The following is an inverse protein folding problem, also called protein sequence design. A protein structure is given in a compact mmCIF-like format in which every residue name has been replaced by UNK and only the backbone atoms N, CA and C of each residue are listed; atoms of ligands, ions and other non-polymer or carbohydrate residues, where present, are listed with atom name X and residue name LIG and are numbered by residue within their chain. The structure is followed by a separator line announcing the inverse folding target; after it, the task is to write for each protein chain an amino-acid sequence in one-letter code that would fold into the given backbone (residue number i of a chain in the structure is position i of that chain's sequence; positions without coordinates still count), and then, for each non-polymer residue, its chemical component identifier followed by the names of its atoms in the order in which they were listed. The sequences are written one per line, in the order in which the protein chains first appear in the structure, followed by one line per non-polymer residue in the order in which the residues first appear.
data_IF_173074908396
#
_entry.id   IF_173074908396
#
_cell.length_a   1.000
_cell.length_b   1.000
_cell.length_c   1.000
_cell.angle_alpha   90.00
_cell.angle_beta   90.00
_cell.angle_gamma   90.00
#
_symmetry.space_group_name_H-M   'P 1'
#
loop_
_entity.id
_entity.type
_entity.pdbx_description
1 polymer ?
#
# COMPACT_ATOMS: atom_id res chain seq x y z
N UNK A 1 4.40 -40.49 -22.00
CA UNK A 1 5.84 -39.97 -22.60
C UNK A 1 5.92 -38.85 -21.51
N UNK A 2 6.71 -38.42 -20.72
CA UNK A 2 6.77 -37.57 -19.86
C UNK A 2 8.28 -36.83 -20.44
N UNK A 3 8.02 -35.70 -20.08
CA UNK A 3 9.53 -34.59 -20.26
C UNK A 3 9.86 -34.03 -19.07
N UNK A 4 11.05 -33.86 -18.75
CA UNK A 4 11.74 -33.18 -17.61
C UNK A 4 12.06 -31.98 -17.89
N UNK A 5 11.31 -30.99 -17.18
CA UNK A 5 11.72 -30.01 -17.35
C UNK A 5 12.67 -29.87 -15.98
N UNK A 6 13.63 -29.56 -16.64
CA UNK A 6 15.31 -29.27 -15.48
C UNK A 6 15.18 -27.84 -15.31
N UNK A 7 15.23 -26.75 -14.61
CA UNK A 7 15.66 -25.61 -14.46
C UNK A 7 16.67 -25.39 -13.48
N UNK A 8 18.08 -25.99 -13.76
CA UNK A 8 18.72 -25.51 -12.20
C UNK A 8 19.02 -24.05 -13.27
N UNK A 9 19.10 -23.17 -11.79
CA UNK A 9 19.50 -21.66 -12.05
C UNK A 9 20.31 -20.97 -10.40
N UNK A 10 21.22 -21.44 -10.32
CA UNK A 10 22.70 -21.42 -8.99
C UNK A 10 23.10 -19.68 -9.23
N UNK A 11 22.99 -18.97 -8.37
CA UNK A 11 23.91 -18.24 -7.77
C UNK A 11 24.34 -16.83 -8.65
N UNK A 12 23.94 -15.79 -8.52
CA UNK A 12 24.92 -14.61 -8.49
C UNK A 12 25.17 -14.20 -7.40
N UNK A 13 26.48 -14.47 -6.84
CA UNK A 13 26.72 -13.39 -5.15
C UNK A 13 27.23 -12.19 -5.67
N UNK A 14 26.60 -11.15 -5.04
CA UNK A 14 26.73 -9.85 -5.05
C UNK A 14 27.24 -9.88 -3.52
N UNK A 15 28.64 -9.97 -3.85
CA UNK A 15 29.53 -9.16 -2.45
C UNK A 15 29.85 -8.02 -2.63
N UNK A 16 28.91 -7.44 -1.83
CA UNK A 16 29.18 -6.01 -1.50
C UNK A 16 29.59 -5.95 -0.08
N UNK A 17 30.84 -4.92 -0.30
CA UNK A 17 32.02 -5.35 0.76
C UNK A 17 31.62 -3.62 2.00
N UNK A 18 31.26 -4.28 3.01
CA UNK A 18 31.60 -3.84 4.22
C UNK A 18 32.33 -2.65 4.16
N UNK A 19 31.79 -1.19 4.32
CA UNK A 19 32.74 -0.28 4.76
C UNK A 19 32.16 0.69 6.30
N UNK A 20 32.99 0.15 7.03
CA UNK A 20 32.96 1.01 8.59
C UNK A 20 33.07 2.23 8.73
N UNK A 21 32.37 3.61 8.22
CA UNK A 21 32.20 4.71 8.72
C UNK A 21 32.31 4.77 10.17
N UNK A 22 33.60 5.02 11.34
CA UNK A 22 34.02 5.76 12.40
C UNK A 22 32.94 7.17 11.88
N UNK A 23 31.97 6.85 13.13
CA UNK A 23 31.62 8.57 13.47
C UNK A 23 31.76 8.83 14.60
N UNK A 24 32.52 9.80 15.26
CA UNK A 24 32.58 10.43 16.37
C UNK A 24 31.66 10.48 17.88
N UNK A 25 32.17 10.41 18.67
CA UNK A 25 31.72 10.07 20.25
C UNK A 25 31.60 12.18 20.32
N UNK A 26 30.51 12.24 20.85
CA UNK A 26 30.03 13.72 21.30
C UNK A 26 29.22 13.32 22.69
N UNK A 27 30.31 13.56 23.69
CA UNK A 27 30.11 13.85 24.82
C UNK A 27 29.35 14.74 25.22
N UNK A 28 28.29 14.38 25.68
CA UNK A 28 26.30 14.83 26.13
C UNK A 28 26.53 14.47 27.20
N UNK A 29 26.81 15.05 28.13
CA UNK A 29 26.52 15.54 30.05
C UNK A 29 25.41 15.46 29.94
N UNK A 30 24.50 14.33 30.59
CA UNK A 30 22.69 14.74 30.82
C UNK A 30 22.41 13.53 31.70
N UNK A 31 22.38 14.13 33.13
CA UNK A 31 21.24 13.69 34.18
C UNK A 31 20.96 11.98 34.15
N UNK A 32 21.07 11.25 34.98
CA UNK A 32 20.61 10.35 35.64
C UNK A 32 18.98 10.45 36.31
N UNK A 33 17.95 9.74 35.44
CA UNK A 33 16.61 9.59 36.39
C UNK A 33 17.08 8.36 37.50
N UNK A 34 17.08 9.06 38.65
CA UNK A 34 16.96 7.80 40.56
C UNK A 34 16.13 6.78 40.11
N UNK A 35 16.41 5.63 40.59
CA UNK A 35 15.93 4.53 40.55
C UNK A 35 15.44 4.74 42.17
N UNK A 36 13.87 3.85 42.06
CA UNK A 36 12.67 4.12 43.29
C UNK A 36 12.15 3.17 42.79
N UNK A 37 12.76 1.53 43.38
CA UNK A 37 12.52 1.07 44.34
C UNK A 37 10.73 0.24 44.26
N UNK A 38 11.08 -0.92 44.89
CA UNK A 38 9.79 -1.50 45.80
C UNK A 38 8.39 -1.74 45.04
N UNK A 39 8.14 -3.43 44.87
CA UNK A 39 6.94 -3.91 45.88
C UNK A 39 6.86 -5.25 44.77
N UNK A 40 6.81 -6.33 44.94
CA UNK A 40 5.99 -7.44 45.81
C UNK A 40 5.22 -8.20 45.23
N UNK A 41 5.54 -9.69 45.24
CA UNK A 41 4.53 -10.69 45.69
C UNK A 41 3.54 -10.99 44.71
N UNK A 42 2.51 -12.30 44.09
CA UNK A 42 1.55 -12.47 43.78
C UNK A 42 1.78 -13.97 43.35
N UNK A 43 1.94 -15.08 43.81
CA UNK A 43 0.65 -15.94 43.80
C UNK A 43 0.27 -16.27 42.64
N UNK A 44 0.46 -17.68 42.30
CA UNK A 44 -0.01 -19.11 41.83
C UNK A 44 -1.19 -18.75 41.96
N UNK A 45 -1.78 -19.69 40.79
CA UNK A 45 -2.64 -20.36 40.44
C UNK A 45 -2.31 -21.39 39.62
N UNK A 46 -2.86 -22.50 39.87
CA UNK A 46 -2.28 -24.05 39.35
C UNK A 46 -4.21 -24.38 38.82
N UNK A 47 -3.72 -24.65 37.97
CA UNK A 47 -5.46 -24.73 37.40
C UNK A 47 -5.48 -26.37 36.34
N UNK A 48 -5.60 -27.51 36.96
CA UNK A 48 -5.62 -28.34 36.35
C UNK A 48 -7.20 -28.47 35.71
N UNK A 49 -7.57 -28.59 34.30
CA UNK A 49 -8.87 -29.29 34.54
C UNK A 49 -8.61 -30.54 33.24
N UNK A 50 -8.45 -31.85 33.63
CA UNK A 50 -8.74 -33.22 33.02
C UNK A 50 -10.42 -32.78 32.49
N UNK A 51 -10.59 -33.63 31.22
CA UNK A 51 -11.80 -33.73 30.90
C UNK A 51 -11.19 -34.92 29.99
N UNK A 52 -11.64 -36.07 30.23
CA UNK A 52 -12.24 -37.15 29.87
C UNK A 52 -13.02 -37.55 28.69
N UNK A 53 -12.26 -38.36 27.77
CA UNK A 53 -12.87 -38.85 26.33
C UNK A 53 -14.19 -39.00 26.64
N UNK A 54 -15.24 -39.31 25.37
CA UNK A 54 -16.17 -40.17 25.35
C UNK A 54 -15.64 -40.91 24.32
N UNK A 55 -15.15 -41.95 24.14
CA UNK A 55 -15.56 -42.54 23.02
C UNK A 55 -17.32 -43.19 22.57
N UNK A 56 -18.22 -42.84 22.02
CA UNK A 56 -19.21 -43.29 21.05
C UNK A 56 -19.09 -44.06 20.04
N UNK A 57 -18.68 -45.07 19.87
CA UNK A 57 -19.10 -46.23 18.50
C UNK A 57 -20.44 -45.59 18.79
N UNK A 58 -20.53 -45.65 17.23
CA UNK A 58 -22.14 -46.04 16.63
C UNK A 58 -22.01 -46.67 15.36
N UNK A 59 -21.68 -47.80 14.87
CA UNK A 59 -22.03 -48.34 13.70
C UNK A 59 -23.61 -48.52 13.49
N UNK A 60 -23.98 -47.22 12.36
CA UNK A 60 -25.66 -48.27 11.96
C UNK A 60 -25.40 -48.00 10.29
N UNK A 61 -25.65 -48.99 9.91
CA UNK A 61 -25.17 -49.26 7.90
C UNK A 61 -27.23 -48.54 7.49
N UNK A 62 -27.26 -48.04 6.91
CA UNK A 62 -28.21 -47.26 6.26
C UNK A 62 -27.74 -47.00 4.72
N UNK A 63 -27.67 -47.87 3.83
CA UNK A 63 -28.11 -47.87 2.14
C UNK A 63 -29.24 -47.02 1.87
N UNK A 64 -29.26 -45.65 1.51
CA UNK A 64 -30.16 -45.08 1.07
C UNK A 64 -29.78 -44.11 0.00
N UNK A 65 -30.43 -44.28 -1.55
CA UNK A 65 -29.82 -43.48 -2.92
C UNK A 65 -29.70 -42.08 -2.75
N UNK A 66 -28.22 -41.74 -3.26
CA UNK A 66 -27.80 -40.54 -3.34
C UNK A 66 -28.45 -40.13 -4.76
N UNK A 67 -29.62 -38.99 -4.04
CA UNK A 67 -29.81 -37.07 -4.62
C UNK A 67 -28.89 -36.77 -3.95
N UNK A 68 -27.93 -36.07 -5.03
CA UNK A 68 -26.42 -35.26 -4.90
C UNK A 68 -26.78 -33.73 -4.80
N UNK A 69 -27.37 -33.88 -3.34
CA UNK A 69 -28.01 -32.60 -3.17
C UNK A 69 -26.50 -31.50 -2.97
N UNK A 70 -26.67 -30.98 -4.22
CA UNK A 70 -25.59 -30.06 -4.36
C UNK A 70 -25.62 -28.89 -3.23
N UNK A 71 -23.87 -29.20 -2.22
CA UNK A 71 -24.26 -28.30 -0.56
C UNK A 71 -24.28 -26.55 -1.06
N UNK A 72 -25.38 -26.38 -0.18
CA UNK A 72 -25.15 -25.11 -0.58
C UNK A 72 -23.92 -24.67 0.21
N UNK A 73 -22.85 -24.09 -0.74
CA UNK A 73 -21.88 -23.30 -0.21
C UNK A 73 -22.37 -22.13 0.70
N UNK A 74 -22.10 -21.82 2.00
CA UNK A 74 -22.32 -21.13 2.72
C UNK A 74 -21.52 -20.27 2.56
N UNK A 75 -21.91 -18.95 1.70
CA UNK A 75 -20.85 -17.62 1.58
C UNK A 75 -20.64 -17.65 2.65
N UNK A 76 -20.14 -18.02 3.33
CA UNK A 76 -19.26 -17.10 4.57
C UNK A 76 -18.38 -15.96 4.39
N UNK A 77 -18.85 -14.64 4.15
CA UNK A 77 -18.80 -13.55 3.92
C UNK A 77 -17.54 -13.09 5.05
N UNK A 78 -16.72 -13.23 5.28
CA UNK A 78 -15.66 -12.59 6.28
C UNK A 78 -16.00 -11.31 7.09
N UNK A 79 -16.13 -11.66 8.12
CA UNK A 79 -16.36 -10.11 9.35
C UNK A 79 -14.82 -9.62 9.42
N UNK A 80 -14.97 -8.36 8.71
CA UNK A 80 -13.33 -7.34 9.00
C UNK A 80 -14.15 -7.03 10.46
N UNK A 81 -12.98 -6.91 11.33
CA UNK A 81 -11.13 -7.32 10.74
C UNK A 81 -10.98 -8.78 10.82
N UNK A 82 -9.94 -8.34 9.98
CA UNK A 82 -8.98 -9.89 9.56
C UNK A 82 -7.56 -9.75 9.93
N UNK A 83 -6.70 -10.41 10.46
CA UNK A 83 -5.33 -10.36 10.94
C UNK A 83 -4.51 -10.79 9.79
N UNK A 84 -3.37 -9.78 9.07
CA UNK A 84 -2.32 -10.40 8.03
C UNK A 84 -1.10 -9.94 8.25
N UNK A 85 -0.13 -10.63 7.89
CA UNK A 85 1.30 -10.71 8.43
C UNK A 85 2.16 -9.05 9.00
N UNK A 86 1.08 -8.31 8.19
CA UNK A 86 2.10 -6.65 8.60
C UNK A 86 1.04 -6.50 9.76
N UNK A 87 -0.13 -6.64 10.51
CA UNK A 87 -1.00 -5.77 11.10
C UNK A 87 -2.42 -5.98 10.86
N UNK A 88 -3.67 -5.70 10.98
CA UNK A 88 -4.80 -6.24 10.68
C UNK A 88 -5.77 -5.42 9.66
N UNK A 89 -5.92 -6.22 8.59
CA UNK A 89 -7.33 -5.74 7.46
C UNK A 89 -8.49 -5.08 8.05
N UNK A 90 -9.01 -3.94 8.08
CA UNK A 90 -10.21 -3.49 8.65
C UNK A 90 -11.12 -3.09 7.99
N UNK A 91 -10.64 -2.60 6.34
CA UNK A 91 -11.91 -2.01 5.17
C UNK A 91 -11.37 -2.42 4.03
N UNK A 92 -12.28 -2.89 3.44
CA UNK A 92 -12.33 -3.37 1.94
C UNK A 92 -13.51 -2.87 1.00
N UNK A 93 -13.53 -1.46 0.08
CA UNK A 93 -14.52 -0.95 -0.47
C UNK A 93 -14.14 -0.89 -1.85
N UNK A 94 -14.87 -0.82 -2.52
CA UNK A 94 -14.81 -0.86 -4.29
C UNK A 94 -15.15 0.74 -4.61
N UNK A 95 -14.12 1.48 -4.99
CA UNK A 95 -15.10 2.81 -5.43
C UNK A 95 -14.44 3.27 -7.07
N UNK A 96 -15.21 3.83 -7.80
CA UNK A 96 -15.51 4.98 -9.30
C UNK A 96 -14.84 5.86 -9.16
N UNK A 97 -14.74 6.32 -8.25
CA UNK A 97 -14.27 7.98 -7.71
C UNK A 97 -12.50 8.34 -8.33
N UNK A 98 -12.42 9.22 -9.09
CA UNK A 98 -11.59 9.91 -9.07
C UNK A 98 -10.32 9.73 -7.82
N UNK A 99 -9.02 9.32 -7.90
CA UNK A 99 -8.21 9.61 -6.65
C UNK A 99 -7.45 10.27 -6.99
N UNK A 100 -6.78 11.05 -5.55
CA UNK A 100 -5.62 11.95 -6.12
C UNK A 100 -4.26 11.02 -5.88
N UNK A 101 -3.51 11.52 -7.21
CA UNK A 101 -1.95 10.50 -7.62
C UNK A 101 -1.21 11.55 -7.40
N UNK A 102 -0.17 11.19 -6.89
CA UNK A 102 1.16 12.01 -7.70
C UNK A 102 1.95 12.16 -8.95
N UNK A 103 1.62 12.82 -9.34
CA UNK A 103 2.43 13.14 -11.27
C UNK A 103 3.81 12.59 -10.89
N UNK A 104 4.89 11.59 -11.97
CA UNK A 104 6.20 11.51 -11.16
C UNK A 104 7.06 12.65 -11.92
N UNK A 105 6.32 12.69 -13.19
CA UNK A 105 7.41 13.82 -13.65
C UNK A 105 7.52 15.30 -13.53
N UNK A 106 6.00 15.43 -12.84
CA UNK A 106 6.25 16.56 -11.76
C UNK A 106 6.65 16.93 -10.81
N UNK A 107 6.49 15.77 -10.07
CA UNK A 107 7.30 15.58 -8.82
C UNK A 107 9.10 15.84 -9.17
N UNK A 108 9.47 15.12 -9.84
CA UNK A 108 10.88 14.87 -10.53
C UNK A 108 10.99 16.23 -11.21
N UNK A 109 10.43 17.16 -11.66
CA UNK A 109 10.81 18.14 -11.80
C UNK A 109 11.16 19.36 -11.10
N UNK A 110 10.21 19.22 -9.84
CA UNK A 110 10.64 19.70 -8.20
C UNK A 110 11.41 19.28 -7.45
N UNK A 111 12.28 18.40 -7.76
CA UNK A 111 13.68 17.06 -7.57
C UNK A 111 12.56 16.72 -6.40
N UNK A 112 11.73 16.53 -6.32
CA UNK A 112 11.22 15.64 -5.42
C UNK A 112 11.27 14.42 -5.49
N UNK A 113 12.22 13.37 -5.05
CA UNK A 113 12.40 11.86 -4.96
C UNK A 113 11.96 11.27 -4.38
N UNK A 114 11.92 11.27 -3.07
CA UNK A 114 11.34 10.43 -1.99
C UNK A 114 9.63 11.14 -2.20
N UNK A 115 8.78 10.29 -1.56
CA UNK A 115 7.72 10.38 -1.21
C UNK A 115 7.35 11.44 0.10
N UNK A 116 7.37 12.47 0.35
CA UNK A 116 7.52 13.37 1.48
C UNK A 116 6.35 12.98 2.56
N UNK A 117 6.47 13.27 3.68
CA UNK A 117 5.34 13.69 4.97
C UNK A 117 3.80 14.05 4.10
N UNK A 118 4.43 15.60 3.40
CA UNK A 118 3.62 16.17 2.86
C UNK A 118 3.86 16.93 1.35
N UNK A 119 3.12 16.55 0.29
CA UNK A 119 3.40 16.97 -0.90
C UNK A 119 3.40 18.56 -1.15
N UNK A 120 4.67 19.32 -1.87
CA UNK A 120 4.31 20.40 -1.87
C UNK A 120 4.34 21.24 -3.23
N UNK A 121 3.27 21.50 -3.03
CA UNK A 121 2.78 22.07 -4.68
C UNK A 121 1.34 21.35 -5.01
N UNK A 122 1.66 21.69 -7.08
CA UNK A 122 0.67 21.14 -7.68
C UNK A 122 0.79 19.66 -8.33
N UNK A 123 1.55 18.73 -7.85
CA UNK A 123 2.06 17.88 -8.72
C UNK A 123 1.25 16.75 -8.52
N UNK A 124 -0.06 16.92 -8.26
CA UNK A 124 -1.31 16.03 -8.28
C UNK A 124 -1.97 15.83 -9.49
N UNK A 125 -2.23 15.13 -9.70
CA UNK A 125 -3.95 14.79 -10.52
C UNK A 125 -4.96 13.88 -10.42
N UNK A 126 -5.91 13.76 -10.62
CA UNK A 126 -7.44 12.94 -10.17
C UNK A 126 -6.88 11.87 -11.43
N UNK A 127 -7.20 10.96 -11.12
CA UNK A 127 -6.76 9.65 -11.56
C UNK A 127 -7.73 8.94 -11.66
N UNK A 128 -8.71 8.58 -12.31
CA UNK A 128 -10.28 8.14 -12.96
C UNK A 128 -9.44 6.46 -12.98
N UNK A 129 -10.47 5.25 -12.68
CA UNK A 129 -10.33 3.92 -13.19
C UNK A 129 -10.22 4.09 -14.63
N UNK A 130 -9.82 2.52 -15.32
CA UNK A 130 -10.11 2.48 -16.98
C UNK A 130 -11.41 2.05 -17.07
N UNK A 131 -11.76 2.43 -18.52
CA UNK A 131 -13.08 1.80 -18.84
C UNK A 131 -12.76 0.22 -18.77
N UNK A 132 -14.19 -0.02 -18.03
CA UNK A 132 -14.98 -1.54 -17.23
C UNK A 132 -14.00 -1.79 -15.87
N UNK A 133 -13.13 -0.82 -15.36
CA UNK A 133 -12.60 -1.27 -14.44
C UNK A 133 -12.79 -0.18 -12.84
N UNK A 134 -12.59 -0.89 -11.06
CA UNK A 134 -12.97 -0.08 -10.53
C UNK A 134 -11.54 0.27 -9.67
N UNK A 135 -11.88 1.16 -8.45
CA UNK A 135 -10.59 1.00 -7.59
C UNK A 135 -10.78 -0.21 -6.66
N UNK A 136 -10.32 -0.87 -5.90
CA UNK A 136 -10.49 -1.68 -4.73
C UNK A 136 -9.21 -0.60 -3.97
N UNK A 137 -10.07 -0.63 -2.29
CA UNK A 137 -9.56 0.08 -1.59
C UNK A 137 -8.97 -0.35 -0.52
N UNK A 138 -7.75 -1.38 -0.17
CA UNK A 138 -7.82 -2.16 1.40
C UNK A 138 -6.91 -1.33 2.66
N UNK A 139 -7.83 -0.82 3.38
CA UNK A 139 -7.43 -0.35 4.54
C UNK A 139 -6.45 -1.27 6.00
N UNK A 140 -5.62 -0.99 5.87
CA UNK A 140 -4.70 -2.21 6.73
C UNK A 140 -4.53 -0.99 7.83
N UNK A 141 -4.26 -1.68 9.27
CA UNK A 141 -3.69 -1.17 10.48
C UNK A 141 -2.22 -1.87 10.31
N UNK A 142 -1.61 -1.18 10.23
CA UNK A 142 0.10 -2.01 10.35
C UNK A 142 0.72 -1.54 11.99
N UNK A 143 0.72 -2.88 12.58
CA UNK A 143 0.98 -2.96 13.59
C UNK A 143 2.59 -2.77 14.16
N UNK A 144 2.72 -1.96 15.37
CA UNK A 144 4.13 -1.65 15.67
C UNK A 144 5.46 -2.10 15.11
N UNK A 145 6.23 -1.86 14.75
CA UNK A 145 7.63 -2.25 14.36
C UNK A 145 7.72 -3.02 12.59
N UNK A 146 6.35 -3.41 12.35
CA UNK A 146 6.05 -3.71 11.00
C UNK A 146 5.79 -2.47 9.93
N UNK A 147 6.16 -3.27 9.04
CA UNK A 147 6.13 -2.07 7.90
C UNK A 147 5.24 -3.44 6.74
N UNK A 148 4.69 -2.56 6.00
CA UNK A 148 3.67 -2.74 4.67
C UNK A 148 4.47 -2.25 3.16
N UNK A 149 4.43 -2.88 2.28
CA UNK A 149 4.64 -2.70 1.05
C UNK A 149 3.90 -2.75 -0.38
N UNK A 150 4.25 -1.74 -1.09
CA UNK A 150 3.27 -2.53 -2.69
C UNK A 150 3.57 -3.47 -2.76
N UNK A 151 4.58 -4.35 -2.80
CA UNK A 151 4.67 -5.65 -3.19
C UNK A 151 4.36 -6.15 -2.41
N UNK A 152 3.87 -6.31 -1.18
CA UNK A 152 3.90 -7.50 -0.35
C UNK A 152 2.70 -8.12 -0.32
N UNK A 153 1.61 -7.58 -1.44
CA UNK A 153 0.34 -8.32 -1.19
C UNK A 153 -0.14 -8.02 -2.58
N UNK A 154 -0.43 -9.59 -3.46
CA UNK A 154 -1.63 -8.86 -4.73
C UNK A 154 -2.71 -9.82 -4.33
N UNK A 155 -4.01 -8.90 -5.03
CA UNK A 155 -5.08 -9.05 -5.54
C UNK A 155 -5.29 -10.00 -6.61
N UNK A 156 -6.09 -10.94 -5.84
CA UNK A 156 -6.81 -11.79 -7.38
C UNK A 156 -8.19 -11.73 -7.25
N UNK A 157 -9.22 -11.70 -8.17
CA UNK A 157 -10.17 -11.94 -8.49
C UNK A 157 -10.72 -12.29 -9.83
N UNK A 158 -11.63 -13.20 -9.98
CA UNK A 158 -12.04 -13.70 -11.46
C UNK A 158 -10.67 -14.38 -11.84
N UNK A 159 -9.97 -14.90 -11.28
CA UNK A 159 -8.97 -15.75 -11.71
C UNK A 159 -7.74 -15.10 -12.18
N UNK A 160 -7.62 -13.35 -12.31
CA UNK A 160 -6.68 -12.51 -12.43
C UNK A 160 -6.03 -12.55 -11.14
N UNK A 161 -4.53 -12.12 -11.42
CA UNK A 161 -3.76 -11.14 -10.11
C UNK A 161 -3.41 -9.49 -10.76
N UNK A 162 -3.66 -9.35 -9.57
CA UNK A 162 -3.94 -7.31 -9.52
C UNK A 162 -2.76 -6.74 -8.69
N UNK A 163 -1.59 -5.99 -8.94
CA UNK A 163 -0.49 -5.51 -8.35
C UNK A 163 -1.48 -4.43 -7.50
N UNK A 164 -0.57 -4.57 -6.66
CA UNK A 164 -0.94 -3.20 -5.82
C UNK A 164 0.15 -2.04 -6.80
N UNK A 165 -0.80 -0.62 -7.11
CA UNK A 165 -0.57 0.38 -7.64
C UNK A 165 -0.07 1.34 -6.88
N UNK A 166 -0.36 1.56 -5.84
CA UNK A 166 0.14 2.62 -4.87
C UNK A 166 -0.12 2.25 -3.40
N UNK A 167 0.66 3.29 -2.72
CA UNK A 167 -0.04 3.18 -1.11
C UNK A 167 -0.17 4.12 -0.25
N UNK A 168 -1.06 5.04 0.75
CA UNK A 168 -1.24 6.02 1.26
C UNK A 168 -1.44 5.41 2.70
N UNK A 169 -0.60 6.70 3.55
CA UNK A 169 -0.87 6.72 4.49
C UNK A 169 -2.32 7.47 5.54
N UNK A 170 -2.76 6.86 6.38
CA UNK A 170 -3.81 7.20 6.96
C UNK A 170 -3.75 8.93 6.88
N UNK A 171 -4.65 9.82 6.82
CA UNK A 171 -4.71 11.31 6.79
C UNK A 171 -4.23 11.91 5.89
N UNK A 172 -3.81 11.34 4.96
CA UNK A 172 -3.19 11.66 3.68
C UNK A 172 -4.30 11.48 2.53
N UNK A 173 -4.81 12.34 1.74
CA UNK A 173 -5.80 11.93 0.72
C UNK A 173 -4.83 11.48 -0.90
N UNK A 174 -3.88 11.55 -0.84
CA UNK A 174 -2.84 11.58 -2.31
C UNK A 174 -2.15 10.22 -2.27
N UNK A 175 -1.95 9.52 -3.14
CA UNK A 175 -1.52 7.89 -3.55
C UNK A 175 -0.21 8.50 -4.39
N UNK A 176 1.74 8.02 -3.65
CA UNK A 176 2.14 8.40 -4.41
C UNK A 176 2.56 6.85 -4.80
N UNK A 177 3.34 6.92 -5.79
CA UNK A 177 3.87 5.44 -6.58
C UNK A 177 5.43 5.50 -6.10
N UNK A 178 6.11 6.56 -5.52
CA UNK A 178 7.20 6.43 -5.24
C UNK A 178 7.37 6.12 -3.82
N UNK A 179 6.07 6.08 -2.85
CA UNK A 179 6.32 5.35 -1.48
C UNK A 179 6.55 3.69 -2.15
N UNK A 180 7.22 3.11 -1.67
CA UNK A 180 7.29 1.49 -1.88
C UNK A 180 7.08 1.00 -0.65
N UNK A 181 7.44 1.45 0.51
CA UNK A 181 7.19 1.19 1.80
C UNK A 181 6.63 2.05 3.03
N UNK A 182 5.83 1.71 3.86
CA UNK A 182 5.55 2.44 5.17
C UNK A 182 6.01 1.40 6.45
N UNK A 183 6.43 2.12 7.43
CA UNK A 183 7.12 1.32 8.24
C UNK A 183 5.88 2.22 9.53
N UNK A 184 5.43 1.16 10.62
CA UNK A 184 4.90 1.77 11.78
C UNK A 184 5.88 2.11 12.79
N UNK A 185 6.25 3.30 12.87
CA UNK A 185 7.48 3.28 14.39
C UNK A 185 6.43 3.78 15.24
N UNK A 186 6.65 2.30 16.06
CA UNK A 186 5.81 2.48 18.06
C UNK A 186 4.65 2.91 17.69
N UNK A 187 4.06 2.92 17.19
CA UNK A 187 2.25 3.02 17.15
C UNK A 187 1.94 2.45 15.90
N UNK A 188 0.92 1.75 16.05
CA UNK A 188 -0.13 1.42 14.86
C UNK A 188 -0.60 2.26 13.36
N UNK A 189 -0.06 1.80 12.22
CA UNK A 189 -0.27 2.78 11.32
C UNK A 189 -0.97 2.57 10.36
N UNK A 190 -2.15 3.15 10.07
CA UNK A 190 -3.46 3.06 9.37
C UNK A 190 -2.75 3.37 7.28
N UNK A 191 -2.57 2.13 6.48
CA UNK A 191 -2.27 2.30 5.22
C UNK A 191 -3.27 1.91 4.59
N UNK A 192 -3.80 2.66 3.62
CA UNK A 192 -4.55 2.54 2.22
C UNK A 192 -3.74 1.66 0.96
N UNK A 193 -3.69 -0.03 0.82
CA UNK A 193 -3.60 -0.19 -0.62
C UNK A 193 -4.60 0.06 -1.65
N UNK A 194 -4.15 0.52 -2.61
CA UNK A 194 -4.89 0.58 -3.67
C UNK A 194 -4.40 0.10 -4.94
N UNK A 195 -5.94 -1.20 -5.52
CA UNK A 195 -5.76 -2.21 -6.69
C UNK A 195 -6.79 -1.31 -7.67
N UNK A 196 -6.38 -1.95 -9.02
CA UNK A 196 -7.63 -1.47 -9.83
C UNK A 196 -7.90 -2.86 -10.94
N UNK A 197 -9.19 -3.59 -10.16
CA UNK A 197 -9.85 -4.60 -10.92
C UNK A 197 -11.40 -4.47 -11.95
N UNK A 198 -11.29 -5.28 -12.70
CA UNK A 198 -12.72 -5.42 -13.13
C UNK A 198 -13.99 -5.28 -12.41
N UNK A 199 -15.06 -3.93 -13.29
CA UNK A 199 -15.37 -3.06 -12.28
C UNK A 199 -17.31 -4.42 -11.62
N UNK A 200 -17.22 -5.50 -12.26
CA UNK A 200 -18.20 -6.37 -12.00
C UNK A 200 -17.53 -7.40 -10.71
N UNK A 201 -16.18 -7.28 -10.28
CA UNK A 201 -16.13 -7.84 -9.33
C UNK A 201 -16.03 -7.70 -8.33
N UNK A 202 -16.82 -8.55 -7.36
CA UNK A 202 -17.48 -8.59 -6.27
C UNK A 202 -16.34 -9.45 -4.73
N UNK A 203 -16.37 -10.20 -5.23
CA UNK A 203 -15.38 -10.67 -4.58
C UNK A 203 -13.86 -10.96 -4.86
N UNK A 204 -12.90 -10.93 -4.04
CA UNK A 204 -11.21 -11.56 -4.28
C UNK A 204 -10.79 -12.23 -2.84
N UNK A 205 -9.60 -12.21 -3.11
CA UNK A 205 -8.56 -12.66 -2.55
C UNK A 205 -7.17 -12.08 -2.23
N UNK A 206 -6.88 -11.56 -1.12
CA UNK A 206 -5.91 -11.19 -1.40
C UNK A 206 -4.53 -11.92 -0.60
N UNK A 207 -3.34 -12.20 -0.84
CA UNK A 207 -2.49 -13.08 -1.44
C UNK A 207 -1.20 -12.12 -1.20
N UNK A 208 -0.54 -13.04 0.48
CA UNK A 208 0.79 -12.32 0.69
C UNK A 208 1.93 -13.20 -0.62
N UNK A 209 2.90 -12.31 -1.19
CA UNK A 209 3.40 -12.35 -2.59
C UNK A 209 5.00 -12.68 -1.68
N UNK A 210 5.60 -12.35 -0.89
CA UNK A 210 6.82 -12.92 -0.63
C UNK A 210 6.54 -14.33 0.45
N UNK A 211 7.93 -14.77 -0.31
CA UNK A 211 8.12 -16.31 0.33
C UNK A 211 8.65 -16.31 1.68
N UNK A 212 7.62 -16.47 2.32
CA UNK A 212 8.00 -17.05 3.71
C UNK A 212 8.07 -18.20 4.35
N UNK A 213 9.40 -18.28 5.35
CA UNK A 213 9.03 -19.57 5.36
C UNK A 213 7.99 -19.98 6.40
N UNK A 214 6.57 -19.72 6.80
CA UNK A 214 5.46 -19.84 6.80
C UNK A 214 4.49 -19.41 5.48
N UNK A 215 3.93 -20.58 5.24
CA UNK A 215 2.85 -19.94 3.85
C UNK A 215 1.92 -19.31 4.75
N UNK A 216 1.11 -17.73 4.58
CA UNK A 216 -0.17 -17.42 4.97
C UNK A 216 -1.57 -17.95 3.91
N UNK A 217 -2.38 -18.61 4.07
CA UNK A 217 -3.39 -18.55 3.30
C UNK A 217 -4.23 -17.28 2.94
N UNK A 218 -4.16 -17.47 2.03
CA UNK A 218 -5.01 -16.22 1.11
C UNK A 218 -6.26 -15.64 2.25
N UNK A 219 -6.80 -14.51 1.89
CA UNK A 219 -7.52 -14.22 2.75
C UNK A 219 -9.03 -13.21 1.64
N UNK A 220 -9.87 -14.10 2.13
CA UNK A 220 -10.95 -13.89 0.69
C UNK A 220 -11.31 -12.54 1.57
N UNK A 221 -12.24 -11.60 0.29
CA UNK A 221 -12.82 -10.75 0.98
C UNK A 221 -13.56 -10.53 -0.31
N UNK A 222 -14.68 -9.99 0.27
CA UNK A 222 -16.22 -9.53 0.22
C UNK A 222 -16.06 -7.96 -0.05
N UNK A 223 -16.36 -7.10 -1.13
CA UNK A 223 -16.14 -5.77 -1.21
C UNK A 223 -17.31 -5.11 -0.85
N UNK A 224 -17.59 -3.98 0.19
CA UNK A 224 -18.60 -3.11 -0.04
C UNK A 224 -18.73 -2.26 -1.00
N UNK A 225 -19.62 -2.04 -1.79
CA UNK A 225 -20.05 -0.95 -2.86
C UNK A 225 -19.56 0.17 -1.68
N UNK A 226 -18.87 1.59 -1.80
CA UNK A 226 -18.51 2.52 -1.45
C UNK A 226 -19.78 3.50 -1.11
N UNK A 227 -20.13 3.34 0.09
CA UNK A 227 -21.60 3.85 0.52
C UNK A 227 -20.52 5.46 0.73
N UNK A 228 -21.33 6.00 -0.81
CA UNK A 228 -20.86 7.66 -0.57
C UNK A 228 -21.47 8.36 0.61
N UNK A 229 -20.40 9.12 1.60
CA UNK A 229 -20.83 9.15 2.95
C UNK A 229 -22.00 10.20 2.79
N UNK A 230 -23.44 9.70 3.15
CA UNK A 230 -24.84 11.00 2.72
C UNK A 230 -24.18 12.51 3.03
N UNK A 231 -24.15 13.14 1.76
CA UNK A 231 -23.08 14.38 1.93
C UNK A 231 -24.66 15.38 2.75
N UNK A 232 -24.36 15.75 3.90
CA UNK A 232 -25.24 16.86 4.51
C UNK A 232 -25.19 16.07 5.89
N UNK A 233 -24.35 16.07 6.84
CA UNK A 233 -24.25 16.25 8.40
C UNK A 233 -24.17 18.02 8.30
N UNK A 234 -24.92 18.52 8.43
CA UNK A 234 -25.47 20.11 8.40
C UNK A 234 -24.45 20.16 10.35
N UNK A 235 -23.68 21.05 10.16
CA UNK A 235 -22.94 21.28 11.03
C UNK A 235 -24.01 21.91 11.82
N UNK A 236 -24.28 21.88 13.02
CA UNK A 236 -25.17 22.74 14.28
C UNK A 236 -24.99 24.06 13.79
N UNK A 237 -25.84 24.71 12.76
CA UNK A 237 -25.83 26.08 12.78
C UNK A 237 -25.28 26.99 14.34
N UNK A 238 -23.73 27.33 14.12
CA UNK A 238 -23.60 28.10 15.89
C UNK A 238 -24.27 29.20 15.41
N UNK A 239 -25.39 29.53 16.69
CA UNK A 239 -26.61 30.62 16.69
C UNK A 239 -26.07 32.24 16.99
N UNK A 240 -26.43 32.79 15.96
CA UNK A 240 -25.58 34.18 15.50
C UNK A 240 -26.15 34.60 16.78
N UNK A 241 -25.68 35.86 17.17
CA UNK A 241 -25.96 37.05 18.16
C UNK A 241 -24.78 37.60 19.33
N UNK A 242 -25.09 39.07 19.27
CA UNK A 242 -24.78 40.23 18.50
C UNK A 242 -22.90 41.03 18.81
N UNK A 243 -23.18 41.78 18.12
CA UNK A 243 -22.30 43.02 18.09
C UNK A 243 -22.23 43.77 19.63
N UNK A 244 -21.12 44.07 19.53
CA UNK A 244 -21.21 45.93 19.66
C UNK A 244 -19.64 46.88 18.74
N UNK A 245 -19.48 47.57 17.70
CA UNK A 245 -19.33 48.77 18.12
C UNK A 245 -17.88 49.14 17.65
N UNK A 246 -17.39 49.71 16.50
CA UNK A 246 -16.79 50.69 16.31
C UNK A 246 -15.85 51.26 17.23
N UNK A 247 -14.47 52.21 17.06
CA UNK A 247 -14.72 53.42 16.84
C UNK A 247 -13.54 53.89 15.39
N UNK A 248 -13.82 54.68 14.55
CA UNK A 248 -13.08 56.02 13.66
C UNK A 248 -11.40 55.78 13.32
N UNK A 249 -11.28 55.75 12.26
CA UNK A 249 -10.62 56.92 11.50
C UNK A 249 -9.09 57.07 12.05
N UNK A 250 -7.85 56.32 11.49
CA UNK A 250 -6.89 57.48 11.22
C UNK A 250 -6.54 57.64 9.65
N UNK A 251 -6.46 58.56 8.95
CA UNK A 251 -5.97 58.86 7.81
C UNK A 251 -4.64 58.92 6.99
N UNK A 252 -4.31 58.01 5.60
CA UNK A 252 -3.13 57.82 5.25
C UNK A 252 -2.82 57.81 3.70
N UNK A 253 -3.47 58.76 3.19
CA UNK A 253 -2.97 59.04 2.07
C UNK A 253 -1.91 58.98 1.81
N UNK A 254 -1.13 58.47 0.51
CA UNK A 254 -0.18 59.01 -0.34
C UNK A 254 -0.14 57.83 -1.82
N UNK A 255 0.23 58.76 -2.58
CA UNK A 255 -0.10 58.42 -4.20
C UNK A 255 1.14 58.22 -4.46
N UNK A 256 1.24 57.90 -5.49
CA UNK A 256 2.23 58.19 -6.95
C UNK A 256 3.69 57.57 -6.91
N UNK A 257 4.29 56.65 -7.72
CA UNK A 257 4.95 57.20 -8.67
C UNK A 257 5.53 55.68 -9.27
N UNK A 258 4.75 55.21 -10.32
CA UNK A 258 5.65 55.84 -11.89
C UNK A 258 6.98 55.02 -11.75
N UNK A 259 7.69 53.92 -12.53
CA UNK A 259 8.51 54.01 -13.83
C UNK A 259 8.55 52.59 -14.68
N UNK A 260 8.81 52.92 -16.34
CA UNK A 260 9.13 52.26 -17.12
C UNK A 260 9.03 50.78 -17.28
N UNK A 261 8.83 50.00 -18.03
CA UNK A 261 9.45 49.87 -19.67
C UNK A 261 10.56 49.10 -19.75
N UNK A 262 9.87 48.14 -20.95
CA UNK A 262 10.45 47.11 -21.53
C UNK A 262 11.58 46.35 -21.42
N UNK A 263 11.82 44.98 -22.00
CA UNK A 263 12.75 44.72 -22.96
C UNK A 263 12.22 43.26 -23.25
N UNK A 264 11.80 43.16 -24.70
CA UNK A 264 12.23 42.00 -25.57
C UNK A 264 13.36 41.79 -25.58
N UNK A 265 14.06 40.83 -25.83
CA UNK A 265 14.31 40.41 -27.48
C UNK A 265 13.87 39.23 -27.80
N UNK A 266 13.23 38.90 -29.35
CA UNK A 266 13.22 37.56 -29.66
C UNK A 266 14.53 37.40 -30.45
N UNK A 267 14.92 35.58 -30.18
CA UNK A 267 15.78 34.99 -30.85
C UNK A 267 15.51 33.76 -31.16
N UNK A 268 15.31 33.35 -32.58
CA UNK A 268 15.49 31.82 -32.83
C UNK A 268 16.53 31.91 -33.94
N UNK A 269 17.30 30.92 -33.91
CA UNK A 269 17.01 29.97 -34.63
C UNK A 269 17.58 28.36 -34.47
N UNK A 270 16.31 27.33 -35.34
CA UNK A 270 16.68 26.73 -36.33
C UNK A 270 17.91 25.86 -36.22
N UNK A 271 18.16 24.92 -35.98
CA UNK A 271 18.60 23.78 -36.46
C UNK A 271 19.01 22.32 -35.80
N UNK A 272 17.91 21.86 -36.67
CA UNK A 272 17.85 20.28 -37.61
C UNK A 272 19.10 20.05 -38.08
N UNK A 273 20.31 18.89 -38.13
CA UNK A 273 19.86 17.64 -38.73
C UNK A 273 20.09 16.61 -38.75
N UNK A 274 19.47 15.42 -39.42
CA UNK A 274 20.03 14.26 -39.36
C UNK A 274 20.53 13.01 -38.77
N UNK A 275 19.55 12.09 -38.71
CA UNK A 275 20.39 10.90 -39.25
C UNK A 275 20.86 9.72 -38.55
N UNK A 276 20.04 8.69 -38.30
CA UNK A 276 20.36 7.16 -38.15
C UNK A 276 21.51 7.00 -38.28
N UNK A 277 22.64 5.71 -37.84
CA UNK A 277 23.03 4.91 -38.49
C UNK A 277 22.40 3.62 -37.52
N UNK A 278 22.05 2.70 -38.09
CA UNK A 278 21.29 1.36 -37.76
C UNK A 278 22.84 0.44 -37.34
N UNK A 279 22.69 -0.38 -36.35
CA UNK A 279 23.70 -0.97 -35.33
C UNK A 279 22.63 -2.85 -35.74
N UNK A 280 24.16 -3.86 -36.19
CA UNK A 280 23.39 -4.45 -36.76
C UNK A 280 23.12 -5.38 -35.69
N UNK A 281 21.93 -6.51 -36.26
CA UNK A 281 21.47 -8.07 -35.47
C UNK A 281 23.22 -8.53 -35.29
N UNK A 282 23.29 -9.22 -34.38
CA UNK A 282 24.41 -10.67 -34.53
C UNK A 282 23.62 -11.80 -34.75
N UNK A 283 24.23 -12.44 -35.64
CA UNK A 283 23.42 -13.24 -35.99
C UNK A 283 23.58 -14.73 -35.25
N UNK A 284 22.38 -15.58 -34.70
CA UNK A 284 22.54 -16.64 -33.95
C UNK A 284 23.44 -17.75 -34.60
N UNK A 285 24.64 -18.09 -33.81
CA UNK A 285 25.38 -19.16 -33.93
C UNK A 285 24.93 -20.42 -33.11
N UNK A 286 24.49 -21.33 -34.36
CA UNK A 286 23.79 -22.58 -33.29
C UNK A 286 25.00 -23.67 -33.44
N UNK A 287 25.05 -23.94 -32.27
CA UNK A 287 25.82 -25.01 -31.61
C UNK A 287 25.40 -26.29 -32.11
N UNK A 288 26.69 -26.64 -32.73
CA UNK A 288 26.52 -28.27 -33.43
C UNK A 288 25.69 -29.11 -32.08
N UNK A 289 25.15 -30.19 -32.11
CA UNK A 289 24.98 -31.06 -31.64
C UNK A 289 26.10 -32.25 -32.00
N UNK A 290 26.57 -32.66 -31.25
CA UNK A 290 27.71 -33.98 -31.32
C UNK A 290 28.52 -33.76 -29.41
N UNK A 291 28.53 -35.14 -28.76
CA UNK A 291 28.31 -36.46 -28.91
C UNK A 291 27.93 -36.67 -27.60
N UNK A 292 27.52 -38.16 -27.54
CA UNK A 292 28.01 -39.06 -27.25
C UNK A 292 28.45 -39.55 -26.16
N UNK A 293 28.30 -39.91 -24.84
CA UNK A 293 28.86 -40.70 -23.73
C UNK A 293 27.91 -41.56 -23.24
N UNK A 294 28.37 -42.76 -23.67
CA UNK A 294 27.83 -44.05 -22.75
C UNK A 294 27.82 -44.41 -21.22
#
# INVERSE_FOLDING_TARGET
MMKPFLILWLSLLSVIAFTPCHLTAADGDGEKPKAEEASEDGAAEEGQDEQAADETKAEDDQSASATVAEPAVEEESLELPVPIQCGTLTNAILSESGMNWVVIADALRAKQFEAPGMIIGDATEIRTPGEDKTFALLTVEVAPGRSIGRQDYVLKSDGETHDCLAIRPGGVDTYDFRRWQIEAKGTPQTVTLLFEIPSDTTDGELTFTLGTTVPQPPVPLSFAEEYEPAAGGTAPEAASEPAPETPAADDGESADEASTEAKEPAAKPAAEPAAKPAAKKPAAKKPAADDDWN
#
